data_IF_097510337112
#
_entry.id   IF_097510337112
#
_cell.length_a   1.000
_cell.length_b   1.000
_cell.length_c   1.000
_cell.angle_alpha   90.00
_cell.angle_beta   90.00
_cell.angle_gamma   90.00
#
_symmetry.space_group_name_H-M   'P 1'
#
loop_
_entity.id
_entity.type
_entity.pdbx_description
1 polymer ?
#
# COMPACT_ATOMS: atom_id res chain seq x y z
N UNK A 1 8.18 28.06 -9.07
CA UNK A 1 9.50 27.59 -8.46
C UNK A 1 9.41 27.60 -7.21
N UNK A 2 9.80 26.86 -6.30
CA UNK A 2 10.33 26.88 -5.38
C UNK A 2 10.70 27.68 -3.91
N UNK A 3 10.09 27.86 -3.21
CA UNK A 3 10.78 29.24 -2.65
C UNK A 3 11.73 28.84 -2.13
N UNK A 4 12.53 29.94 -1.61
CA UNK A 4 14.06 29.82 -0.76
C UNK A 4 13.89 28.78 0.29
N UNK A 5 13.02 29.38 1.61
CA UNK A 5 12.10 28.90 2.72
C UNK A 5 11.62 27.67 2.56
N UNK A 6 10.95 27.09 1.34
CA UNK A 6 10.28 25.78 1.35
C UNK A 6 11.67 24.92 0.94
N UNK A 7 12.98 25.23 0.33
CA UNK A 7 13.93 24.21 -0.37
C UNK A 7 14.99 23.72 1.57
N UNK A 8 14.81 24.83 2.06
CA UNK A 8 15.63 25.03 3.46
C UNK A 8 14.99 23.88 4.28
N UNK A 9 13.60 24.26 4.41
CA UNK A 9 12.80 22.64 5.24
C UNK A 9 12.74 21.56 4.56
N UNK A 10 12.87 21.42 3.22
CA UNK A 10 12.98 20.18 2.88
C UNK A 10 14.48 19.99 3.14
N UNK A 11 15.55 20.26 2.78
CA UNK A 11 16.71 20.30 2.98
C UNK A 11 16.83 19.54 4.69
N UNK A 12 16.01 19.89 5.72
CA UNK A 12 16.15 19.93 7.10
C UNK A 12 15.10 18.51 7.13
N UNK A 13 14.07 18.65 6.24
CA UNK A 13 13.51 17.28 6.64
C UNK A 13 14.36 15.85 6.80
N UNK A 14 13.47 14.69 7.54
CA UNK A 14 14.27 13.39 7.81
C UNK A 14 13.39 12.73 6.61
N UNK A 15 14.47 11.80 6.25
CA UNK A 15 13.85 10.84 5.31
C UNK A 15 12.42 9.91 5.83
N UNK A 16 12.55 9.49 6.79
CA UNK A 16 11.10 8.94 7.67
C UNK A 16 9.92 10.01 7.20
N UNK A 17 9.68 11.63 8.04
CA UNK A 17 9.32 12.44 7.76
C UNK A 17 8.87 12.58 6.06
N UNK A 18 9.89 13.23 5.08
CA UNK A 18 9.20 12.79 3.67
C UNK A 18 8.47 11.75 3.28
N UNK A 19 9.08 10.41 3.84
CA UNK A 19 8.30 9.28 3.09
C UNK A 19 6.76 9.25 4.07
N UNK A 20 6.51 9.41 4.99
CA UNK A 20 5.46 9.68 5.62
C UNK A 20 4.99 10.72 4.94
N UNK A 21 4.95 12.13 5.01
CA UNK A 21 3.96 13.06 4.25
C UNK A 21 3.34 12.40 2.58
N UNK A 22 4.53 11.53 2.09
CA UNK A 22 4.36 11.32 1.19
C UNK A 22 3.02 9.87 0.70
N UNK A 23 3.47 8.65 1.99
CA UNK A 23 2.37 7.91 2.08
C UNK A 23 1.03 8.30 2.75
N UNK A 24 1.22 9.22 3.36
CA UNK A 24 0.12 10.13 3.72
C UNK A 24 -0.82 10.70 2.74
N UNK A 25 -0.46 11.06 1.91
CA UNK A 25 -1.06 12.20 1.15
C UNK A 25 -1.79 11.48 0.04
N UNK A 26 -0.88 10.15 -0.25
CA UNK A 26 -1.32 9.50 -1.17
C UNK A 26 -2.91 8.32 -0.71
N UNK A 27 -2.63 8.07 0.53
CA UNK A 27 -3.64 7.40 1.31
C UNK A 27 -5.03 8.36 1.35
N UNK A 28 -4.72 10.04 1.48
CA UNK A 28 -5.73 10.80 1.94
C UNK A 28 -6.26 10.73 0.26
N UNK A 29 -5.64 10.90 -0.45
CA UNK A 29 -6.08 10.86 -2.30
C UNK A 29 -6.99 9.64 -2.88
N UNK A 30 -6.43 8.83 -2.29
CA UNK A 30 -7.63 7.34 -2.41
C UNK A 30 -8.77 7.50 -1.71
N UNK A 31 -8.41 7.85 -0.82
CA UNK A 31 -10.20 8.11 0.20
C UNK A 31 -10.57 9.13 -0.26
N UNK A 32 -10.65 10.54 -0.85
CA UNK A 32 -10.92 11.26 -1.81
C UNK A 32 -11.76 10.73 -3.24
N UNK A 33 -10.61 9.94 -3.77
CA UNK A 33 -11.00 9.33 -4.92
C UNK A 33 -12.39 8.13 -4.69
N UNK A 34 -12.12 7.06 -3.98
CA UNK A 34 -13.36 6.31 -3.31
C UNK A 34 -14.88 7.55 -2.51
N UNK A 35 -14.60 8.60 -2.13
CA UNK A 35 -15.72 9.20 -2.06
C UNK A 35 -16.75 9.81 -3.19
N UNK A 36 -15.37 10.25 -4.03
CA UNK A 36 -16.11 10.71 -5.60
C UNK A 36 -16.77 9.42 -6.39
N UNK A 37 -16.31 8.28 -6.28
CA UNK A 37 -16.77 7.10 -6.94
C UNK A 37 -17.95 6.77 -6.02
N UNK A 38 -18.42 7.35 -4.96
CA UNK A 38 -19.62 6.81 -4.22
C UNK A 38 -20.86 8.13 -4.25
N UNK A 39 -20.09 9.05 -5.11
CA UNK A 39 -20.83 10.29 -4.77
C UNK A 39 -21.02 10.62 -3.21
N UNK A 40 -20.34 10.66 -2.70
CA UNK A 40 -19.71 10.70 -1.42
C UNK A 40 -19.20 12.25 -0.68
N UNK A 41 -20.25 13.00 0.15
CA UNK A 41 -19.32 14.06 1.13
C UNK A 41 -18.58 13.32 2.32
N UNK A 42 -17.52 14.42 2.94
CA UNK A 42 -17.06 13.98 4.27
C UNK A 42 -17.91 14.21 4.79
N UNK A 43 -18.96 14.62 4.97
CA UNK A 43 -20.36 14.71 6.10
C UNK A 43 -20.68 13.42 6.04
N UNK A 44 -20.88 12.65 4.93
CA UNK A 44 -21.63 11.17 4.51
C UNK A 44 -20.31 10.23 5.60
N UNK A 45 -18.99 10.59 5.20
CA UNK A 45 -18.24 9.75 5.51
C UNK A 45 -17.91 9.74 7.21
N UNK A 46 -18.42 10.90 8.13
CA UNK A 46 -18.17 10.92 8.96
C UNK A 46 -20.08 10.19 9.63
N UNK A 47 -20.66 10.43 8.94
CA UNK A 47 -22.26 9.76 9.37
C UNK A 47 -21.48 8.39 9.16
N UNK A 48 -20.99 7.38 8.34
CA UNK A 48 -20.49 6.02 8.11
C UNK A 48 -19.49 5.74 9.21
N UNK A 49 -18.44 6.45 9.73
CA UNK A 49 -17.29 6.52 10.64
C UNK A 49 -17.64 6.62 11.45
N UNK A 50 -18.92 7.05 12.19
CA UNK A 50 -19.46 7.30 13.41
C UNK A 50 -18.76 8.40 13.77
N UNK A 51 -18.07 9.59 13.16
CA UNK A 51 -17.39 10.52 13.53
C UNK A 51 -17.70 11.58 13.55
N UNK A 52 -17.15 12.68 14.29
CA UNK A 52 -17.74 14.21 13.87
C UNK A 52 -16.76 14.86 12.80
N UNK A 53 -17.49 15.27 12.16
CA UNK A 53 -16.96 15.99 10.44
C UNK A 53 -15.85 16.47 10.57
N UNK A 54 -15.58 17.68 11.73
CA UNK A 54 -14.43 18.31 12.19
C UNK A 54 -13.26 16.83 12.20
N UNK A 55 -13.39 15.64 12.82
CA UNK A 55 -12.47 14.97 13.00
C UNK A 55 -11.96 14.20 11.60
N UNK A 56 -12.79 13.81 10.46
CA UNK A 56 -12.95 13.47 9.05
C UNK A 56 -12.47 14.73 8.65
N UNK A 57 -11.78 16.08 8.69
CA UNK A 57 -11.36 17.43 7.89
C UNK A 57 -10.20 17.39 8.41
N UNK A 58 -9.73 17.11 9.84
CA UNK A 58 -8.34 16.96 10.44
C UNK A 58 -7.96 15.77 9.62
N UNK A 59 -8.44 14.39 9.52
CA UNK A 59 -7.38 13.19 8.76
C UNK A 59 -7.35 13.79 7.25
N UNK A 60 -8.23 14.27 7.20
CA UNK A 60 -8.05 14.33 5.14
C UNK A 60 -7.17 15.76 4.55
N UNK A 61 -6.89 16.44 6.09
CA UNK A 61 -5.72 17.38 6.19
C UNK A 61 -4.92 17.22 6.22
N UNK A 62 -4.96 15.74 6.92
CA UNK A 62 -3.32 15.13 7.34
C UNK A 62 -3.01 16.29 8.52
N UNK A 63 -3.85 16.89 9.33
CA UNK A 63 -3.43 17.94 10.38
C UNK A 63 -3.50 16.31 11.56
N UNK A 64 -4.07 15.28 11.78
CA UNK A 64 -4.30 14.32 12.57
C UNK A 64 -4.26 13.30 11.92
N UNK A 65 -3.02 12.46 12.47
CA UNK A 65 -3.02 10.78 11.98
C UNK A 65 -3.83 10.04 12.39
N UNK A 66 -4.00 9.11 11.27
CA UNK A 66 -5.27 8.18 11.03
C UNK A 66 -4.05 6.61 12.08
N UNK A 67 -5.92 6.05 12.41
CA UNK A 67 -4.82 4.49 13.37
C UNK A 67 -5.02 3.48 12.24
N UNK A 68 -4.57 2.51 12.86
CA UNK A 68 -4.49 1.50 11.60
C UNK A 68 -6.06 0.74 11.97
N UNK A 69 -6.47 0.81 13.30
CA UNK A 69 -8.02 0.50 13.51
C UNK A 69 -9.04 1.42 12.14
N UNK A 70 -8.50 2.97 12.71
CA UNK A 70 -9.33 3.98 11.44
C UNK A 70 -9.17 3.39 10.36
N UNK A 71 -8.08 3.10 9.40
CA UNK A 71 -7.84 2.93 8.27
C UNK A 71 -8.84 1.10 7.97
N UNK A 72 -8.59 0.73 8.65
CA UNK A 72 -9.53 -0.88 8.41
C UNK A 72 -10.91 -0.47 8.47
N UNK A 73 -11.49 0.52 9.24
CA UNK A 73 -12.85 0.70 9.04
C UNK A 73 -12.86 1.38 7.85
N UNK A 74 -12.52 2.76 7.34
CA UNK A 74 -12.70 3.54 6.29
C UNK A 74 -12.27 2.30 5.38
N UNK A 75 -11.67 1.60 5.00
CA UNK A 75 -11.51 0.32 4.16
C UNK A 75 -12.75 -0.93 4.15
N UNK A 76 -13.76 -0.86 5.12
CA UNK A 76 -14.85 -1.59 5.09
C UNK A 76 -15.90 -0.73 4.21
N UNK A 77 -15.98 0.76 5.11
CA UNK A 77 -17.28 1.72 4.71
C UNK A 77 -17.23 2.06 3.78
N UNK A 78 -15.76 2.25 3.14
CA UNK A 78 -15.95 2.37 1.52
C UNK A 78 -15.99 1.64 0.67
N UNK A 79 -15.65 0.41 0.80
CA UNK A 79 -16.11 -0.83 0.40
C UNK A 79 -14.55 -1.26 -0.62
N UNK A 80 -12.99 -0.59 -0.23
CA UNK A 80 -12.19 -0.25 -0.79
C UNK A 80 -10.79 -0.95 0.06
N UNK A 81 -9.84 -1.12 -0.82
CA UNK A 81 -8.43 -1.88 -0.42
C UNK A 81 -7.62 -0.38 0.12
N UNK A 82 -7.45 0.05 1.03
CA UNK A 82 -6.07 1.12 1.41
C UNK A 82 -4.89 1.10 1.42
N UNK A 83 -4.71 -0.46 2.63
CA UNK A 83 -3.71 -0.80 2.81
C UNK A 83 -3.15 -2.54 2.68
N UNK A 84 -1.77 -2.47 1.56
CA UNK A 84 -2.35 -4.07 0.61
C UNK A 84 -1.05 -4.42 1.23
N UNK A 85 -1.13 -5.71 2.35
CA UNK A 85 -0.01 -6.73 2.89
C UNK A 85 0.47 -7.60 2.36
N UNK A 86 2.03 -7.67 1.46
CA UNK A 86 1.99 -8.68 0.55
C UNK A 86 2.37 -10.15 1.25
N UNK A 87 1.70 -11.11 0.38
CA UNK A 87 1.61 -12.38 1.21
C UNK A 87 2.88 -12.82 0.83
N UNK A 88 3.96 -13.66 1.92
CA UNK A 88 5.05 -14.04 2.59
C UNK A 88 4.39 -15.16 2.18
N UNK A 89 4.97 -16.04 0.58
CA UNK A 89 4.94 -17.32 0.25
C UNK A 89 6.21 -17.76 0.11
N UNK A 90 5.95 -18.89 1.42
CA UNK A 90 7.46 -19.68 1.40
C UNK A 90 7.51 -20.76 0.85
N UNK A 91 8.08 -21.39 0.01
CA UNK A 91 7.74 -22.85 -0.94
C UNK A 91 8.74 -23.19 0.28
N UNK A 92 7.99 -24.55 0.62
CA UNK A 92 9.14 -25.89 1.13
C UNK A 92 9.22 -26.72 0.18
N UNK A 93 10.43 -26.41 -0.27
CA UNK A 93 10.66 -27.79 -1.14
C UNK A 93 11.38 -29.10 -0.51
N UNK A 94 10.30 -30.21 -0.47
CA UNK A 94 10.83 -31.04 -0.20
C UNK A 94 11.87 -31.91 -1.11
N UNK A 95 12.39 -31.86 -1.67
CA UNK A 95 13.84 -32.08 -2.09
C UNK A 95 14.77 -33.02 -1.77
N UNK A 96 14.78 -34.64 -2.10
CA UNK A 96 16.18 -35.34 -1.64
C UNK A 96 17.46 -34.84 -1.87
N UNK A 97 17.85 -33.69 -2.54
CA UNK A 97 18.69 -33.08 -2.85
C UNK A 97 18.74 -31.74 -2.04
N UNK A 98 19.89 -31.22 -1.46
CA UNK A 98 19.68 -29.90 -1.12
C UNK A 98 19.98 -29.04 -1.62
N UNK A 99 19.07 -28.01 -2.38
CA UNK A 99 19.27 -27.08 -3.15
C UNK A 99 19.20 -25.56 -2.36
N UNK A 100 20.89 -25.23 -2.19
CA UNK A 100 21.04 -23.76 -1.78
C UNK A 100 20.47 -22.88 -3.17
N UNK A 101 19.89 -21.79 -2.74
CA UNK A 101 19.25 -20.59 -3.54
C UNK A 101 19.15 -19.42 -2.81
N UNK A 102 20.29 -18.60 -3.23
CA UNK A 102 20.15 -16.77 -2.95
C UNK A 102 18.56 -16.35 -3.49
N UNK A 103 17.99 -16.11 -2.88
CA UNK A 103 16.87 -15.34 -3.21
C UNK A 103 16.77 -14.02 -2.95
N UNK A 104 17.02 -13.16 -4.25
CA UNK A 104 17.22 -11.78 -4.26
C UNK A 104 16.16 -10.92 -4.09
N UNK A 105 16.21 -9.57 -3.11
CA UNK A 105 14.85 -9.41 -2.93
C UNK A 105 13.75 -9.05 -4.23
N UNK A 106 12.77 -9.27 -4.26
CA UNK A 106 12.14 -8.99 -5.15
C UNK A 106 12.04 -7.67 -5.72
N UNK A 107 12.41 -7.28 -7.08
CA UNK A 107 11.49 -5.39 -7.37
C UNK A 107 10.33 -5.75 -7.49
N UNK A 108 9.41 -5.09 -7.32
CA UNK A 108 7.86 -5.21 -7.63
C UNK A 108 7.82 -5.28 -9.06
N UNK A 109 7.32 -6.33 -9.41
CA UNK A 109 6.88 -5.95 -10.85
C UNK A 109 5.71 -5.27 -11.33
N UNK A 110 6.07 -4.06 -12.00
CA UNK A 110 4.68 -3.13 -11.96
C UNK A 110 3.27 -3.78 -13.02
N UNK A 111 3.69 -4.82 -13.95
CA UNK A 111 2.59 -5.46 -14.54
C UNK A 111 2.13 -6.72 -14.07
N UNK A 112 0.18 -6.83 -13.98
CA UNK A 112 -0.40 -7.72 -13.83
C UNK A 112 0.31 -8.57 -14.82
N UNK A 113 1.13 -9.64 -14.62
CA UNK A 113 0.90 -10.51 -15.49
C UNK A 113 0.40 -11.75 -15.07
N UNK A 114 -0.28 -12.17 -16.19
CA UNK A 114 -1.37 -13.44 -15.72
C UNK A 114 -0.67 -14.76 -14.61
N UNK A 115 -1.40 -15.34 -14.02
CA UNK A 115 -0.88 -16.35 -13.37
C UNK A 115 -1.04 -17.27 -14.18
N UNK A 116 0.28 -17.70 -14.80
CA UNK A 116 0.81 -18.59 -15.30
C UNK A 116 1.33 -20.04 -14.41
N UNK A 117 0.78 -20.88 -14.62
CA UNK A 117 0.77 -22.42 -13.86
C UNK A 117 2.28 -22.31 -14.05
N UNK A 118 2.28 -23.17 -12.94
CA UNK A 118 3.86 -23.46 -13.31
C UNK A 118 4.36 -24.98 -14.13
N UNK A 119 4.82 -24.84 -14.97
CA UNK A 119 4.89 -26.07 -15.98
C UNK A 119 5.63 -27.05 -15.25
N UNK A 120 5.19 -28.12 -15.30
CA UNK A 120 6.19 -29.20 -15.05
C UNK A 120 7.44 -29.83 -16.05
N UNK A 121 8.56 -29.10 -16.05
CA UNK A 121 9.51 -29.67 -17.06
C UNK A 121 10.05 -31.01 -16.44
N UNK A 122 9.77 -32.10 -17.45
CA UNK A 122 10.50 -32.81 -17.20
C UNK A 122 11.81 -33.06 -18.31
N UNK A 123 12.83 -32.74 -17.59
CA UNK A 123 14.08 -32.79 -17.70
C UNK A 123 14.36 -34.17 -18.31
N UNK A 124 14.68 -34.38 -19.62
CA UNK A 124 14.67 -35.92 -20.31
C UNK A 124 16.18 -36.46 -20.20
N UNK A 125 16.37 -37.15 -19.11
CA UNK A 125 17.98 -37.62 -18.91
C UNK A 125 18.68 -37.75 -20.62
N UNK A 126 19.77 -36.96 -20.25
CA UNK A 126 20.95 -37.33 -21.54
C UNK A 126 21.09 -39.46 -21.38
N UNK A 127 20.57 -39.77 -22.34
CA UNK A 127 21.16 -41.22 -22.86
C UNK A 127 22.39 -40.63 -22.98
N UNK A 128 23.50 -41.72 -22.55
CA UNK A 128 24.80 -41.72 -22.05
C UNK A 128 25.75 -41.94 -23.87
#
# INVERSE_FOLDING_TARGET
MRSSVAKRILERTSPETKQFARKYGELVNRIHQALKEKNWTQKDLAVAMDKQPSEISKWLSGEHNLTFKSIVKLEHELGIELLYIPKTVSFEMHTETKVQMTVVRNQPVEKLTGFVPAQKYVYKEKTA
#
